data_IF_558507926831
#
_entry.id   IF_558507926831
#
_cell.length_a   1.000
_cell.length_b   1.000
_cell.length_c   1.000
_cell.angle_alpha   90.00
_cell.angle_beta   90.00
_cell.angle_gamma   90.00
#
_symmetry.space_group_name_H-M   'P 1'
#
loop_
_entity.id
_entity.type
_entity.pdbx_description
1 polymer ?
#
# COMPACT_ATOMS: atom_id res chain seq x y z
N UNK A 1 -29.71 -14.24 33.12
CA UNK A 1 -29.57 -14.28 31.79
C UNK A 1 -29.62 -13.14 31.15
N UNK A 2 -28.40 -12.54 31.80
CA UNK A 2 -28.44 -10.83 31.38
C UNK A 2 -27.08 -9.80 29.84
N UNK A 3 -27.21 -11.31 29.30
CA UNK A 3 -26.28 -10.80 27.76
C UNK A 3 -26.94 -11.35 26.68
N UNK A 4 -28.23 -11.96 26.47
CA UNK A 4 -28.51 -12.31 25.13
C UNK A 4 -29.06 -11.13 24.33
N UNK A 5 -29.72 -10.04 25.20
CA UNK A 5 -30.21 -8.55 24.23
C UNK A 5 -28.78 -8.17 24.13
N UNK A 6 -28.48 -7.36 23.24
CA UNK A 6 -27.83 -6.30 22.62
C UNK A 6 -28.14 -5.16 23.40
N UNK A 7 -27.31 -4.03 23.53
CA UNK A 7 -27.57 -2.93 24.17
C UNK A 7 -28.16 -1.90 23.06
N UNK A 8 -27.93 -1.96 22.10
CA UNK A 8 -28.00 -1.35 20.63
C UNK A 8 -29.07 -2.22 19.67
N UNK A 9 -29.69 -1.58 18.84
CA UNK A 9 -30.51 -2.24 17.95
C UNK A 9 -29.36 -3.19 17.23
N UNK A 10 -29.86 -3.91 16.58
CA UNK A 10 -28.59 -5.22 16.00
C UNK A 10 -28.20 -4.61 14.17
N UNK A 11 -29.36 -3.58 13.54
CA UNK A 11 -29.19 -2.91 12.80
C UNK A 11 -28.13 -1.73 12.70
N UNK A 12 -28.28 -0.94 13.91
CA UNK A 12 -27.61 -0.39 14.05
C UNK A 12 -25.88 -0.77 14.40
N UNK A 13 -25.73 -1.99 15.31
CA UNK A 13 -24.22 -2.41 15.05
C UNK A 13 -23.63 -2.81 13.86
N UNK A 14 -25.12 -3.57 12.95
CA UNK A 14 -24.24 -4.05 11.63
C UNK A 14 -23.74 -2.97 10.98
N UNK A 15 -24.78 -1.49 10.84
CA UNK A 15 -24.63 -0.83 10.23
C UNK A 15 -23.06 0.19 10.73
N UNK A 16 -22.84 0.29 12.10
CA UNK A 16 -21.40 0.64 12.28
C UNK A 16 -20.22 -0.25 12.32
N UNK A 17 -20.23 -1.00 12.09
CA UNK A 17 -19.09 -2.57 11.56
C UNK A 17 -18.92 -2.09 10.23
N UNK A 18 -20.22 -1.81 9.23
CA UNK A 18 -19.98 -1.57 7.63
C UNK A 18 -19.30 -0.20 7.99
N UNK A 19 -19.48 0.70 8.41
CA UNK A 19 -18.92 2.13 7.97
C UNK A 19 -17.21 2.18 8.86
N UNK A 20 -17.35 1.09 10.10
CA UNK A 20 -15.60 0.87 10.20
C UNK A 20 -14.78 0.19 9.52
N UNK A 21 -15.39 -0.78 8.53
CA UNK A 21 -14.62 -1.85 8.00
C UNK A 21 -14.24 -0.96 6.77
N UNK A 22 -15.34 -0.01 6.38
CA UNK A 22 -14.79 1.00 4.93
C UNK A 22 -13.66 2.10 4.98
N UNK A 23 -14.31 2.95 6.52
CA UNK A 23 -12.98 3.47 6.64
C UNK A 23 -11.42 2.71 6.46
N UNK A 24 -11.58 1.71 7.51
CA UNK A 24 -10.20 1.00 7.33
C UNK A 24 -9.75 0.53 5.91
N UNK A 25 -10.71 -0.15 5.17
CA UNK A 25 -10.54 0.09 3.48
C UNK A 25 -9.90 1.08 2.91
N UNK A 26 -10.46 2.60 3.12
CA UNK A 26 -10.07 3.86 2.60
C UNK A 26 -8.65 4.09 3.12
N UNK A 27 -8.06 3.40 4.60
CA UNK A 27 -6.63 3.76 4.69
C UNK A 27 -5.94 2.71 3.75
N UNK A 28 -6.34 1.34 3.68
CA UNK A 28 -6.09 0.20 3.12
C UNK A 28 -5.43 0.91 1.35
N UNK A 29 -6.77 1.65 1.14
CA UNK A 29 -6.16 1.51 -0.34
C UNK A 29 -5.28 2.98 -0.83
N UNK A 30 -5.05 3.97 0.01
CA UNK A 30 -4.45 4.58 0.71
C UNK A 30 -2.97 4.85 0.92
N UNK A 31 -2.78 3.38 1.50
CA UNK A 31 -1.09 2.53 1.65
C UNK A 31 -0.73 2.05 0.88
N UNK A 32 -1.89 1.41 0.39
CA UNK A 32 -1.31 0.28 -1.14
C UNK A 32 -0.57 1.99 -2.65
N UNK A 33 -1.60 2.89 -2.64
CA UNK A 33 -1.06 4.10 -3.93
C UNK A 33 -0.03 4.48 -3.48
N UNK A 34 0.21 4.82 -2.28
CA UNK A 34 1.87 4.78 -1.61
C UNK A 34 3.00 3.50 -1.86
N UNK A 35 1.99 2.78 -1.68
CA UNK A 35 3.38 1.79 -2.13
C UNK A 35 3.66 1.52 -3.27
N UNK A 36 2.87 1.60 -4.49
CA UNK A 36 2.87 1.97 -5.93
C UNK A 36 3.35 3.22 -6.34
N UNK A 37 3.61 3.99 -5.61
CA UNK A 37 4.42 5.46 -6.05
C UNK A 37 5.71 4.99 -5.67
N UNK A 38 6.05 4.72 -4.81
CA UNK A 38 7.52 4.05 -4.67
C UNK A 38 7.93 3.35 -4.91
N UNK A 39 7.55 1.75 -5.78
CA UNK A 39 7.68 0.76 -6.17
C UNK A 39 8.07 1.67 -7.68
N UNK A 40 7.14 2.79 -8.55
CA UNK A 40 7.75 3.25 -9.82
C UNK A 40 9.00 4.09 -9.48
N UNK A 41 8.94 4.80 -8.61
CA UNK A 41 10.19 5.55 -8.22
C UNK A 41 11.61 4.38 -8.34
N UNK A 42 11.19 3.77 -7.25
CA UNK A 42 12.39 3.02 -7.73
C UNK A 42 12.75 1.77 -8.87
N UNK A 43 11.67 1.57 -9.84
CA UNK A 43 12.04 1.30 -11.25
C UNK A 43 12.85 2.02 -11.74
N UNK A 44 12.43 3.35 -11.85
CA UNK A 44 13.24 4.38 -12.02
C UNK A 44 14.84 4.44 -11.87
N UNK A 45 14.84 5.04 -10.77
CA UNK A 45 16.18 4.81 -9.87
C UNK A 45 17.23 3.45 -10.24
N UNK A 46 16.77 2.11 -10.68
CA UNK A 46 16.86 0.72 -10.85
C UNK A 46 17.62 1.31 -12.36
N UNK A 47 16.57 1.60 -12.96
CA UNK A 47 16.77 1.39 -14.49
C UNK A 47 18.21 2.78 -14.78
N UNK A 48 18.25 4.02 -14.32
CA UNK A 48 19.17 5.13 -14.66
C UNK A 48 20.38 4.30 -13.72
N UNK A 49 20.41 3.48 -12.94
CA UNK A 49 21.79 2.92 -11.95
C UNK A 49 22.29 1.66 -13.34
N UNK A 50 21.58 0.71 -14.03
CA UNK A 50 21.48 -0.36 -14.67
C UNK A 50 22.16 0.17 -16.06
N UNK A 51 21.69 2.02 -16.40
CA UNK A 51 22.49 2.50 -17.42
C UNK A 51 23.66 3.22 -17.25
N UNK A 52 24.13 3.70 -15.88
CA UNK A 52 25.58 3.67 -15.25
C UNK A 52 26.80 2.66 -15.29
N UNK A 53 26.14 1.45 -14.75
CA UNK A 53 27.16 0.46 -14.50
C UNK A 53 27.11 -0.18 -16.14
N UNK A 54 26.53 -0.28 -16.96
CA UNK A 54 26.56 -0.66 -18.15
C UNK A 54 27.60 0.53 -18.87
N UNK A 55 27.41 1.63 -18.90
CA UNK A 55 28.73 2.88 -19.38
C UNK A 55 29.88 2.62 -18.79
N UNK A 56 29.90 2.39 -17.48
CA UNK A 56 31.23 2.11 -16.71
C UNK A 56 31.87 0.74 -16.88
N UNK A 57 31.13 -0.44 -17.05
CA UNK A 57 31.38 -1.50 -17.86
C UNK A 57 32.02 -1.65 -19.11
N UNK A 58 31.34 -0.88 -20.20
CA UNK A 58 32.09 -0.66 -21.51
C UNK A 58 32.85 0.59 -21.21
N UNK A 59 33.16 1.37 -20.47
CA UNK A 59 34.88 2.30 -20.32
C UNK A 59 35.85 1.54 -19.41
N UNK A 60 35.38 0.69 -18.93
CA UNK A 60 36.63 -0.11 -17.91
C UNK A 60 37.09 -1.29 -18.76
N UNK A 61 36.85 -1.55 -19.96
CA UNK A 61 37.48 -2.80 -21.12
C UNK A 61 38.30 -1.96 -21.67
N UNK A 62 38.64 -0.78 -21.87
CA UNK A 62 39.53 0.04 -22.53
C UNK A 62 40.50 0.29 -22.11
N UNK A 63 41.10 -0.11 -21.08
CA UNK A 63 43.11 -0.25 -19.90
C UNK A 63 43.58 -1.30 -20.39
#
# INVERSE_FOLDING_TARGET
>A
MKYLTPKKPISKIARDRAEEMEERNVDLYEAIAGLFEELAALEQSNAELKARVEMLEKGGKQK
#
